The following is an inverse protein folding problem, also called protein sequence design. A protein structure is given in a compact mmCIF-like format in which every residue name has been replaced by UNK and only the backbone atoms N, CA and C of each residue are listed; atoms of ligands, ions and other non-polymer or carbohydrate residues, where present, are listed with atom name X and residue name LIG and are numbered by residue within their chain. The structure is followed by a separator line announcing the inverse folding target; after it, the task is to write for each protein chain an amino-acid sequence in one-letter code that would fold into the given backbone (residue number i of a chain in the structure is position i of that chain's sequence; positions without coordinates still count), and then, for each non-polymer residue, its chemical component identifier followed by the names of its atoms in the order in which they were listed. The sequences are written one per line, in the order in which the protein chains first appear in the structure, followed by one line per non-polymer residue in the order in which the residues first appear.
data_IF_937477723074
#
_entry.id   IF_937477723074
#
_cell.length_a   1.000
_cell.length_b   1.000
_cell.length_c   1.000
_cell.angle_alpha   90.00
_cell.angle_beta   90.00
_cell.angle_gamma   90.00
#
_symmetry.space_group_name_H-M   'P 1'
#
loop_
_entity.id
_entity.type
_entity.pdbx_description
1 polymer ?
#
# COMPACT_ATOMS: atom_id res chain seq x y z
N UNK A 1 -48.82 -9.16 58.13
CA UNK A 1 -48.30 -8.00 57.54
C UNK A 1 -47.21 -8.23 56.17
N UNK A 2 -47.26 -8.16 54.99
CA UNK A 2 -46.53 -8.11 53.89
C UNK A 2 -45.65 -7.07 53.68
N UNK A 3 -44.29 -7.65 54.17
CA UNK A 3 -43.27 -6.98 53.66
C UNK A 3 -42.98 -6.51 52.00
N UNK A 4 -43.08 -5.77 51.75
CA UNK A 4 -42.73 -5.10 50.14
C UNK A 4 -41.42 -5.16 49.76
N UNK A 5 -40.43 -5.36 48.98
CA UNK A 5 -39.71 -5.35 49.04
C UNK A 5 -39.39 -4.42 47.60
N UNK A 6 -37.92 -3.60 47.70
CA UNK A 6 -38.23 -2.84 46.26
C UNK A 6 -37.26 -3.14 44.97
N UNK A 7 -38.02 -2.65 43.86
CA UNK A 7 -37.58 -3.13 42.48
C UNK A 7 -36.80 -2.18 41.68
N UNK A 8 -36.75 -1.19 42.30
CA UNK A 8 -36.26 -0.36 41.97
C UNK A 8 -34.67 -0.16 40.95
N UNK A 9 -33.67 -1.24 41.70
CA UNK A 9 -32.54 -0.86 41.29
C UNK A 9 -31.95 -1.62 39.83
N UNK A 10 -33.22 -2.52 39.05
CA UNK A 10 -33.02 -3.69 38.17
C UNK A 10 -33.58 -2.65 36.76
N UNK A 11 -34.13 -1.96 36.78
CA UNK A 11 -34.33 -0.86 35.28
C UNK A 11 -33.50 -0.25 35.03
N UNK A 12 -32.65 0.77 35.82
CA UNK A 12 -31.28 1.73 35.30
C UNK A 12 -30.41 1.23 34.59
N UNK A 13 -30.18 -0.37 35.10
CA UNK A 13 -28.91 -0.88 34.57
C UNK A 13 -29.03 -1.43 33.24
N UNK A 14 -30.21 -1.46 32.44
CA UNK A 14 -30.47 -1.98 31.25
C UNK A 14 -30.29 -1.17 30.21
N UNK A 15 -31.06 -0.12 31.04
CA UNK A 15 -30.83 1.59 29.90
C UNK A 15 -29.70 2.12 29.73
N UNK A 16 -28.57 1.73 30.39
CA UNK A 16 -27.18 2.32 30.53
C UNK A 16 -26.28 1.27 29.66
N UNK A 17 -26.93 -0.14 29.55
CA UNK A 17 -26.24 -0.85 28.57
C UNK A 17 -26.76 -0.77 27.04
N UNK A 18 -27.82 -0.72 27.25
CA UNK A 18 -28.70 0.01 25.59
C UNK A 18 -28.11 1.14 24.81
N UNK A 19 -27.79 2.06 25.89
CA UNK A 19 -27.25 3.45 25.59
C UNK A 19 -25.96 3.04 24.64
N UNK A 20 -24.95 2.40 25.64
CA UNK A 20 -23.64 2.11 25.27
C UNK A 20 -23.54 1.57 23.96
N UNK A 21 -24.59 0.22 24.10
CA UNK A 21 -24.50 -0.82 22.58
C UNK A 21 -24.69 0.20 21.11
N UNK A 22 -25.37 1.15 21.59
CA UNK A 22 -25.49 2.10 20.62
C UNK A 22 -24.33 2.90 19.80
N UNK A 23 -23.99 3.65 20.69
CA UNK A 23 -22.88 4.23 20.53
C UNK A 23 -21.45 3.71 20.05
N UNK A 24 -21.38 2.17 20.71
CA UNK A 24 -20.29 1.42 20.56
C UNK A 24 -20.71 1.39 18.69
N UNK A 25 -21.83 0.78 18.39
CA UNK A 25 -22.40 0.49 17.13
C UNK A 25 -22.01 1.84 15.92
N UNK A 26 -22.73 2.96 16.42
CA UNK A 26 -22.70 4.30 15.79
C UNK A 26 -21.37 4.26 15.71
N UNK A 27 -19.88 4.05 16.60
CA UNK A 27 -18.74 3.99 16.40
C UNK A 27 -17.81 3.50 15.30
N UNK A 28 -18.12 2.39 15.10
CA UNK A 28 -18.09 1.28 14.56
C UNK A 28 -18.09 1.27 12.86
N UNK A 29 -19.60 2.18 13.00
CA UNK A 29 -20.03 2.10 11.69
C UNK A 29 -19.25 3.53 11.20
N UNK A 30 -19.18 4.89 11.87
CA UNK A 30 -17.94 5.80 11.28
C UNK A 30 -17.05 5.96 11.03
N UNK A 31 -15.97 4.52 11.88
CA UNK A 31 -14.94 4.44 11.84
C UNK A 31 -14.73 3.46 10.54
N UNK A 32 -15.46 2.29 10.19
CA UNK A 32 -15.91 2.13 8.66
C UNK A 32 -15.99 2.98 7.96
N UNK A 33 -16.57 3.63 7.89
CA UNK A 33 -16.47 5.00 6.56
C UNK A 33 -15.67 5.29 6.11
N UNK A 34 -15.08 6.10 7.28
CA UNK A 34 -13.62 6.69 7.61
C UNK A 34 -12.18 5.98 6.58
N UNK A 35 -12.34 4.23 6.83
CA UNK A 35 -11.23 3.59 6.49
C UNK A 35 -11.43 3.96 5.16
N UNK A 36 -13.11 2.90 4.51
CA UNK A 36 -13.06 3.06 3.28
C UNK A 36 -13.22 3.85 2.39
N UNK A 37 -13.46 5.49 2.84
CA UNK A 37 -12.99 6.73 2.31
C UNK A 37 -11.94 7.11 2.22
N UNK A 38 -10.87 6.56 2.87
CA UNK A 38 -9.33 6.65 3.33
C UNK A 38 -8.25 5.71 1.99
N UNK A 39 -9.67 4.31 2.08
CA UNK A 39 -8.94 3.53 0.95
C UNK A 39 -9.24 3.65 -0.30
N UNK A 40 -9.75 4.56 -1.02
CA UNK A 40 -10.54 5.07 -1.88
C UNK A 40 -9.72 6.19 -2.49
N UNK A 41 -9.60 7.50 -1.40
CA UNK A 41 -9.06 8.31 -1.75
C UNK A 41 -6.92 7.98 -1.82
N UNK A 42 -6.83 7.17 -1.31
CA UNK A 42 -5.31 6.60 -1.29
C UNK A 42 -4.98 5.73 -2.57
N UNK A 43 -6.20 4.83 -3.20
CA UNK A 43 -5.86 3.76 -4.14
C UNK A 43 -5.84 5.40 -5.57
N UNK A 44 -6.84 6.39 -5.58
CA UNK A 44 -6.76 6.92 -6.30
C UNK A 44 -5.74 7.84 -6.75
N UNK A 45 -4.96 8.32 -5.60
CA UNK A 45 -3.55 8.76 -5.47
C UNK A 45 -2.36 7.94 -5.69
N UNK A 46 -2.89 6.62 -5.70
CA UNK A 46 -1.90 5.73 -6.43
C UNK A 46 -1.58 5.58 -7.68
N UNK A 47 -3.11 5.48 -8.28
CA UNK A 47 -3.06 5.43 -9.62
C UNK A 47 -2.88 6.71 -10.71
N UNK A 48 -2.81 7.94 -9.78
CA UNK A 48 -2.26 9.32 -10.08
C UNK A 48 -0.71 9.45 -10.41
N UNK A 49 -0.20 8.73 -9.37
CA UNK A 49 1.31 8.44 -8.91
C UNK A 49 1.55 7.07 -10.53
N UNK A 50 0.94 6.43 -10.85
CA UNK A 50 1.34 5.37 -11.90
C UNK A 50 1.24 5.97 -12.88
N UNK A 51 0.59 6.39 -13.02
CA UNK A 51 0.10 7.42 -14.21
C UNK A 51 1.09 8.47 -14.70
N UNK A 52 1.89 9.13 -13.63
CA UNK A 52 2.73 9.87 -13.66
C UNK A 52 3.84 9.23 -13.67
N UNK A 53 4.25 8.30 -12.79
CA UNK A 53 5.50 7.48 -13.38
C UNK A 53 5.80 6.92 -14.50
N UNK A 54 4.82 6.03 -15.56
CA UNK A 54 4.64 5.87 -16.77
C UNK A 54 4.90 6.79 -17.45
N UNK A 55 4.70 7.73 -17.36
CA UNK A 55 4.73 9.39 -18.04
C UNK A 55 6.12 9.66 -18.14
N UNK A 56 6.56 9.91 -17.15
CA UNK A 56 8.29 10.45 -16.80
C UNK A 56 9.45 9.29 -17.03
N UNK A 57 8.97 7.58 -17.18
CA UNK A 57 9.83 6.47 -17.71
C UNK A 57 9.68 6.53 -19.13
N UNK A 58 8.49 7.10 -20.14
CA UNK A 58 9.03 7.12 -21.40
C UNK A 58 9.60 8.58 -21.63
N UNK A 59 9.21 9.22 -20.96
CA UNK A 59 9.96 10.72 -20.85
C UNK A 59 11.97 10.51 -20.86
N UNK A 60 12.13 10.02 -20.25
CA UNK A 60 13.50 9.06 -19.61
C UNK A 60 14.38 8.51 -20.94
N UNK A 61 13.22 7.24 -21.35
CA UNK A 61 13.71 6.37 -22.00
C UNK A 61 13.77 6.90 -23.26
N UNK A 62 13.42 7.90 -23.40
CA UNK A 62 13.36 8.82 -25.07
C UNK A 62 14.50 9.05 -24.86
N UNK A 63 14.78 9.81 -23.90
CA UNK A 63 16.01 11.01 -23.85
C UNK A 63 17.34 10.25 -23.46
N UNK A 64 17.59 9.10 -22.90
CA UNK A 64 18.80 8.02 -23.01
C UNK A 64 18.53 7.52 -24.65
N UNK A 65 17.29 6.90 -24.88
CA UNK A 65 17.66 6.57 -26.49
C UNK A 65 18.01 7.57 -27.57
N UNK A 66 17.97 9.04 -27.28
CA UNK A 66 18.41 9.44 -28.27
C UNK A 66 20.07 9.98 -27.54
N UNK A 67 20.37 9.74 -25.90
CA UNK A 67 21.86 10.33 -25.88
C UNK A 67 22.69 9.32 -26.54
N UNK A 68 22.18 7.56 -26.62
CA UNK A 68 22.96 6.60 -27.16
C UNK A 68 22.58 6.92 -28.73
N UNK A 69 22.39 7.40 -29.20
CA UNK A 69 22.37 7.52 -30.62
C UNK A 69 21.47 5.91 -31.24
N UNK A 70 20.35 5.54 -30.36
CA UNK A 70 19.82 4.64 -31.00
C UNK A 70 19.05 4.75 -32.20
N UNK A 71 19.02 3.84 -33.03
CA UNK A 71 18.57 3.86 -34.38
C UNK A 71 16.86 3.04 -34.48
N UNK A 72 16.63 3.55 -35.36
CA UNK A 72 15.12 2.78 -35.90
C UNK A 72 15.43 1.17 -36.55
N UNK A 73 14.52 0.47 -36.84
CA UNK A 73 14.98 -0.67 -37.66
C UNK A 73 15.38 0.18 -39.14
N UNK A 74 14.53 1.29 -39.24
CA UNK A 74 14.76 2.02 -40.78
C UNK A 74 16.05 2.16 -40.92
N UNK A 75 16.95 2.30 -39.91
CA UNK A 75 18.23 2.85 -39.59
C UNK A 75 18.16 4.29 -39.81
N UNK A 76 16.88 5.11 -39.50
CA UNK A 76 17.05 6.40 -39.30
C UNK A 76 17.46 6.71 -37.35
N UNK A 77 17.76 7.87 -37.35
CA UNK A 77 18.27 7.97 -36.07
C UNK A 77 16.77 8.22 -34.53
N UNK A 78 16.67 7.88 -33.78
CA UNK A 78 15.30 7.70 -33.21
C UNK A 78 15.12 9.80 -32.78
N UNK A 79 15.69 10.32 -32.40
CA UNK A 79 15.64 11.97 -32.45
C UNK A 79 15.45 12.69 -33.51
N UNK A 80 15.44 11.79 -34.94
CA UNK A 80 14.54 12.15 -36.47
C UNK A 80 13.31 12.09 -36.61
N UNK A 81 12.48 11.58 -35.64
CA UNK A 81 10.53 11.15 -35.88
C UNK A 81 10.12 12.37 -34.80
N UNK A 82 9.29 12.83 -35.81
CA UNK A 82 8.05 13.43 -35.19
C UNK A 82 7.39 13.17 -34.61
N UNK A 83 6.69 11.99 -35.24
CA UNK A 83 5.36 11.47 -34.76
C UNK A 83 5.66 10.70 -33.01
N UNK A 84 5.07 10.94 -32.37
CA UNK A 84 4.74 10.16 -31.16
C UNK A 84 4.33 8.79 -31.02
N UNK A 85 3.67 8.15 -31.95
CA UNK A 85 3.14 6.86 -32.20
C UNK A 85 4.19 6.02 -32.65
N UNK A 86 4.98 7.15 -33.82
CA UNK A 86 6.32 6.30 -34.17
C UNK A 86 7.45 5.63 -33.02
N UNK A 87 7.60 6.74 -32.55
CA UNK A 87 8.41 6.85 -31.15
C UNK A 87 8.04 5.77 -30.42
N UNK A 88 6.89 5.76 -29.64
CA UNK A 88 6.38 4.59 -29.08
C UNK A 88 6.36 3.25 -29.09
N UNK A 89 6.09 3.18 -30.77
CA UNK A 89 6.34 1.68 -31.24
C UNK A 89 7.54 1.42 -31.91
N UNK A 90 8.09 2.18 -31.61
CA UNK A 90 9.82 1.88 -31.76
C UNK A 90 10.25 0.99 -30.94
N UNK A 91 11.18 -0.31 -31.49
CA UNK A 91 11.58 -0.96 -30.70
C UNK A 91 12.33 -0.58 -29.47
N UNK A 92 13.09 0.09 -29.70
CA UNK A 92 14.48 0.56 -28.82
C UNK A 92 14.04 1.33 -27.76
N UNK A 93 12.35 2.02 -28.03
CA UNK A 93 11.69 2.81 -26.57
C UNK A 93 11.20 1.71 -25.95
N UNK A 94 10.50 0.54 -26.38
CA UNK A 94 10.16 -0.58 -25.93
C UNK A 94 10.85 -1.18 -24.94
N UNK A 95 11.66 -1.44 -25.52
CA UNK A 95 13.06 -2.29 -24.86
C UNK A 95 13.55 -1.29 -23.60
N UNK A 96 13.93 0.05 -23.59
CA UNK A 96 14.42 0.72 -22.71
C UNK A 96 13.33 0.85 -21.53
N UNK A 97 12.26 1.14 -21.84
CA UNK A 97 10.90 1.26 -21.17
C UNK A 97 10.77 -0.09 -20.40
N UNK A 98 10.52 -1.00 -20.57
CA UNK A 98 10.63 -2.28 -19.94
C UNK A 98 12.16 -2.75 -19.36
N UNK A 99 12.81 -2.47 -19.61
CA UNK A 99 14.07 -2.64 -18.73
C UNK A 99 13.88 -1.32 -17.22
N UNK A 100 13.61 -0.11 -17.37
CA UNK A 100 13.34 0.72 -16.65
C UNK A 100 12.25 0.65 -15.71
N UNK A 101 10.81 0.11 -16.37
CA UNK A 101 9.85 -0.32 -15.52
C UNK A 101 10.35 -1.72 -14.89
N UNK A 102 11.45 -2.68 -15.13
CA UNK A 102 11.67 -4.07 -14.63
C UNK A 102 12.20 -3.60 -13.27
N UNK A 103 13.29 -2.64 -13.75
CA UNK A 103 13.94 -2.12 -12.39
C UNK A 103 13.01 -1.40 -10.99
N UNK A 104 12.04 -0.95 -11.89
CA UNK A 104 11.10 -0.54 -10.57
C UNK A 104 10.27 -1.26 -9.98
N UNK A 105 9.65 -2.33 -10.79
CA UNK A 105 9.13 -3.10 -10.20
C UNK A 105 9.97 -3.86 -9.33
N UNK A 106 11.19 -4.56 -9.37
CA UNK A 106 11.97 -5.28 -8.84
C UNK A 106 13.31 -5.04 -8.44
N UNK A 107 13.45 -4.14 -7.30
CA UNK A 107 12.94 -4.98 -5.74
C UNK A 107 11.90 -4.00 -5.57
N UNK A 108 11.78 -2.63 -5.84
CA UNK A 108 11.28 -1.37 -5.27
C UNK A 108 10.23 -1.47 -5.17
N UNK A 109 9.13 -1.65 -5.87
CA UNK A 109 7.29 -1.99 -5.72
C UNK A 109 7.22 -3.46 -4.60
N UNK A 110 7.70 -4.47 -5.76
CA UNK A 110 7.45 -5.67 -5.19
C UNK A 110 7.73 -5.83 -4.17
N UNK A 111 9.22 -5.59 -3.04
CA UNK A 111 9.94 -6.21 -2.23
C UNK A 111 10.07 -5.34 -1.26
N UNK A 112 10.34 -4.25 -1.68
CA UNK A 112 10.99 -3.20 -0.39
C UNK A 112 9.77 -2.22 0.65
N UNK A 113 8.65 -2.38 -0.15
CA UNK A 113 7.79 -1.85 0.63
C UNK A 113 7.39 -2.76 1.85
N UNK A 114 6.99 -4.26 1.49
CA UNK A 114 6.77 -5.07 2.51
C UNK A 114 7.84 -5.58 3.37
N UNK A 115 8.99 -4.81 2.95
CA UNK A 115 10.31 -5.52 3.68
C UNK A 115 9.68 -4.05 4.95
N UNK A 116 10.04 -2.82 4.15
CA UNK A 116 10.14 -1.82 4.72
C UNK A 116 8.91 -1.83 6.23
N UNK A 117 7.23 -1.93 5.87
CA UNK A 117 6.51 -2.35 6.70
C UNK A 117 6.87 -2.54 7.93
N UNK A 118 7.32 -3.88 8.27
CA UNK A 118 7.43 -4.38 9.55
C UNK A 118 8.62 -3.62 10.04
N UNK A 119 9.84 -2.77 9.60
CA UNK A 119 10.59 -2.12 10.32
C UNK A 119 9.81 -0.56 10.56
N UNK A 120 9.50 -0.14 9.97
CA UNK A 120 8.80 1.15 10.11
C UNK A 120 7.23 1.47 10.45
N UNK A 121 6.53 0.69 10.44
CA UNK A 121 4.98 0.69 10.95
C UNK A 121 5.14 -0.20 12.09
N UNK A 122 5.87 -1.26 12.38
CA UNK A 122 5.66 -2.23 13.43
C UNK A 122 6.94 -1.90 14.74
N UNK A 123 8.50 -1.71 14.47
CA UNK A 123 9.15 -1.65 15.36
C UNK A 123 9.24 0.00 15.32
N UNK A 124 9.25 0.90 14.62
CA UNK A 124 9.53 2.20 14.72
C UNK A 124 8.52 2.47 15.99
N UNK A 125 7.20 2.55 15.71
CA UNK A 125 6.35 2.75 16.96
C UNK A 125 6.58 2.34 18.37
N UNK A 126 6.76 0.90 18.28
CA UNK A 126 7.12 0.24 19.66
C UNK A 126 8.34 0.89 19.86
N UNK A 127 9.41 1.09 19.31
CA UNK A 127 10.87 1.63 19.89
C UNK A 127 9.98 3.23 20.50
N UNK A 128 9.98 3.96 19.62
CA UNK A 128 9.03 5.39 20.44
C UNK A 128 7.97 5.29 21.27
N UNK A 129 7.25 4.45 21.95
CA UNK A 129 6.37 4.46 22.60
C UNK A 129 7.07 3.76 24.04
N UNK A 130 8.03 2.57 23.48
CA UNK A 130 9.16 2.72 24.98
C UNK A 130 9.79 3.59 24.87
N UNK A 131 10.10 4.25 24.72
CA UNK A 131 10.92 5.62 24.71
C UNK A 131 10.18 6.58 25.60
N UNK A 132 8.67 6.56 24.87
CA UNK A 132 8.18 7.82 25.76
C UNK A 132 7.67 7.30 27.11
N UNK A 133 7.03 5.91 26.94
CA UNK A 133 6.65 5.47 28.67
C UNK A 133 8.43 5.71 29.73
N UNK A 134 9.11 5.38 28.83
CA UNK A 134 10.78 5.25 29.88
C UNK A 134 10.62 6.52 29.88
N UNK A 135 10.69 7.62 29.56
CA UNK A 135 10.69 9.10 29.68
C UNK A 135 9.60 9.46 30.55
N UNK A 136 8.45 9.51 30.61
CA UNK A 136 7.59 10.08 31.89
C UNK A 136 6.81 8.95 32.47
N UNK A 137 7.26 9.24 33.98
CA UNK A 137 6.61 8.24 35.15
C UNK A 137 5.21 8.89 35.35
N UNK A 138 4.45 9.99 34.41
CA UNK A 138 3.38 10.04 34.91
C UNK A 138 2.21 8.99 34.06
N UNK A 139 2.78 8.36 32.69
CA UNK A 139 1.70 7.30 31.69
C UNK A 139 2.04 5.40 32.43
N UNK A 140 1.43 5.61 33.29
CA UNK A 140 1.67 3.80 33.53
C UNK A 140 0.28 3.52 33.98
N UNK A 141 0.34 2.06 33.72
CA UNK A 141 -0.97 0.68 33.92
C UNK A 141 -1.61 1.00 32.24
N UNK A 142 -3.08 1.36 32.35
CA UNK A 142 -3.35 1.25 31.41
C UNK A 142 -3.48 2.04 29.98
N UNK A 143 -2.54 3.29 30.87
CA UNK A 143 -2.56 4.30 29.76
C UNK A 143 -1.38 3.89 28.80
N UNK A 144 -0.35 3.50 29.66
CA UNK A 144 0.70 2.70 28.99
C UNK A 144 0.84 1.64 28.35
N UNK A 145 -0.73 0.79 28.43
CA UNK A 145 -1.22 -0.48 27.56
C UNK A 145 -1.53 0.59 26.47
N UNK A 146 -2.09 1.25 26.16
CA UNK A 146 -2.88 1.72 24.79
C UNK A 146 -1.74 2.95 24.59
N UNK A 147 -0.69 2.78 24.73
CA UNK A 147 0.60 3.89 24.05
C UNK A 147 1.30 2.45 23.26
N UNK A 148 1.33 1.09 23.76
CA UNK A 148 1.63 -0.30 23.23
C UNK A 148 0.76 -1.35 22.33
N UNK A 149 -0.83 -0.52 22.05
CA UNK A 149 -1.26 -0.95 20.84
C UNK A 149 -1.43 -0.25 19.85
N UNK A 150 -0.69 -1.21 18.99
CA UNK A 150 -0.46 -1.03 17.84
C UNK A 150 -1.57 -0.83 17.15
N UNK A 151 -1.51 0.67 16.16
CA UNK A 151 -2.51 0.85 15.58
C UNK A 151 -3.18 -0.30 14.35
N UNK A 152 -4.36 -0.74 14.54
CA UNK A 152 -5.18 -1.58 13.19
C UNK A 152 -5.26 -0.67 11.84
N UNK A 153 -3.56 -1.01 11.58
CA UNK A 153 -3.87 0.14 9.74
C UNK A 153 -2.85 -1.10 9.46
N UNK A 154 -2.91 -2.47 9.16
CA UNK A 154 -2.85 -3.45 8.08
C UNK A 154 -3.41 -2.90 6.50
N UNK A 155 -4.22 -1.97 6.59
CA UNK A 155 -4.91 -1.18 5.44
C UNK A 155 -3.76 -0.97 4.23
N UNK A 156 -2.22 -0.84 4.29
CA UNK A 156 -1.09 -0.06 4.04
C UNK A 156 -0.86 -1.23 2.76
N UNK A 157 -0.45 -2.86 3.17
CA UNK A 157 -0.39 -3.75 1.96
C UNK A 157 -1.34 -4.23 1.55
N UNK A 158 -2.87 -3.89 2.26
CA UNK A 158 -3.70 -4.33 0.45
C UNK A 158 -3.72 -3.59 -0.59
N UNK A 159 -3.84 -1.94 -0.30
CA UNK A 159 -3.11 -0.62 -1.03
C UNK A 159 -1.86 -1.64 -1.76
N UNK A 160 -0.97 -1.70 -1.58
CA UNK A 160 0.05 -2.53 -1.75
C UNK A 160 -0.14 -3.58 -3.27
N UNK A 161 -0.89 -4.43 -2.71
CA UNK A 161 -0.84 -5.64 -3.50
C UNK A 161 -2.40 -5.30 -4.75
N UNK A 162 -3.26 -4.09 -4.35
CA UNK A 162 -3.58 -3.80 -5.68
C UNK A 162 -3.02 -3.15 -6.38
N UNK A 163 -2.20 -2.35 -5.90
CA UNK A 163 -1.08 -1.65 -6.70
C UNK A 163 0.16 -2.64 -7.50
N UNK A 164 0.40 -3.54 -6.93
CA UNK A 164 0.92 -4.82 -7.97
C UNK A 164 0.27 -5.26 -9.18
N UNK A 165 -0.98 -5.05 -8.65
CA UNK A 165 -2.15 -6.24 -9.99
C UNK A 165 -1.99 -4.90 -10.53
N UNK A 166 -2.86 -3.80 -10.01
CA UNK A 166 -2.78 -2.72 -11.63
C UNK A 166 -1.60 -2.64 -12.28
N UNK A 167 -0.39 -2.59 -11.61
CA UNK A 167 0.87 -2.25 -12.50
C UNK A 167 1.13 -3.63 -13.12
N UNK A 168 1.38 -4.59 -12.94
CA UNK A 168 1.04 -5.77 -13.63
C UNK A 168 0.30 -5.78 -14.90
N UNK A 169 -1.40 -5.29 -14.70
CA UNK A 169 -2.40 -5.18 -15.22
C UNK A 169 -1.48 -4.30 -16.89
N UNK A 170 -0.74 -3.21 -16.61
CA UNK A 170 -0.18 -2.11 -17.37
C UNK A 170 0.94 -2.56 -18.05
N UNK A 171 1.99 -3.93 -18.03
CA UNK A 171 2.91 -4.11 -18.57
C UNK A 171 2.22 -5.02 -19.91
N UNK A 172 1.92 -5.40 -20.33
CA UNK A 172 1.64 -6.01 -21.16
C UNK A 172 1.47 -5.09 -22.48
N UNK A 173 0.84 -4.01 -22.15
CA UNK A 173 0.53 -2.69 -22.66
C UNK A 173 1.46 -1.65 -23.44
N UNK A 174 2.96 -1.96 -22.65
CA UNK A 174 3.93 -1.43 -22.28
C UNK A 174 5.05 -1.61 -22.94
N UNK A 175 5.09 -3.02 -22.56
CA UNK A 175 6.59 -3.59 -22.67
C UNK A 175 6.71 -4.51 -22.78
N UNK A 176 5.75 -5.56 -23.32
CA UNK A 176 5.47 -7.35 -23.67
C UNK A 176 6.83 -7.91 -23.22
N UNK A 177 8.06 -7.38 -23.63
CA UNK A 177 9.37 -8.40 -23.88
C UNK A 177 9.80 -8.68 -22.32
N UNK A 178 9.10 -7.78 -21.43
CA UNK A 178 9.83 -7.95 -19.82
C UNK A 178 8.92 -8.91 -19.22
N UNK A 179 7.45 -9.64 -19.57
CA UNK A 179 6.39 -9.68 -19.26
C UNK A 179 6.89 -10.78 -17.90
N UNK A 180 7.19 -11.91 -18.54
CA UNK A 180 7.54 -13.13 -17.99
C UNK A 180 8.44 -13.25 -16.66
N UNK A 181 9.61 -12.20 -16.94
CA UNK A 181 10.50 -11.55 -15.63
C UNK A 181 9.69 -10.96 -14.51
N UNK A 182 8.66 -10.14 -15.05
CA UNK A 182 8.05 -9.50 -13.82
C UNK A 182 6.44 -10.41 -13.72
N UNK A 183 5.94 -11.28 -13.85
CA UNK A 183 4.85 -12.36 -13.57
C UNK A 183 5.91 -13.02 -12.45
N UNK A 184 7.36 -13.65 -12.63
CA UNK A 184 7.88 -14.37 -12.07
C UNK A 184 8.36 -13.69 -10.50
N UNK A 185 8.94 -12.14 -11.05
CA UNK A 185 8.86 -11.42 -9.64
C UNK A 185 7.85 -11.44 -8.83
N UNK A 186 6.47 -10.83 -9.45
CA UNK A 186 5.63 -10.85 -8.44
C UNK A 186 4.93 -12.07 -8.06
N UNK A 187 5.30 -13.16 -8.56
CA UNK A 187 4.72 -14.46 -7.92
C UNK A 187 5.83 -14.76 -6.84
N UNK A 188 6.79 -14.66 -6.84
CA UNK A 188 8.18 -14.58 -5.95
C UNK A 188 7.60 -13.54 -4.92
N UNK A 189 7.34 -12.21 -4.69
CA UNK A 189 6.73 -11.21 -3.74
C UNK A 189 5.62 -12.08 -3.26
N UNK A 190 4.95 -12.00 -3.83
CA UNK A 190 3.23 -12.89 -3.30
C UNK A 190 3.39 -14.07 -2.32
N UNK A 191 4.21 -14.95 -3.02
CA UNK A 191 4.44 -16.17 -2.09
C UNK A 191 5.35 -15.34 -0.67
N UNK A 192 6.22 -14.27 -0.47
CA UNK A 192 6.52 -13.72 0.50
C UNK A 192 5.62 -13.25 1.48
N UNK A 193 5.01 -12.43 0.57
CA UNK A 193 3.61 -12.07 1.67
C UNK A 193 3.36 -12.70 2.23
N UNK A 194 2.42 -13.76 1.38
CA UNK A 194 1.80 -14.89 2.02
C UNK A 194 2.33 -15.37 2.89
N UNK A 195 4.04 -16.27 3.14
CA UNK A 195 4.55 -16.95 3.90
C UNK A 195 4.38 -15.69 5.44
N UNK A 196 5.13 -14.55 5.33
CA UNK A 196 4.87 -13.47 5.86
C UNK A 196 3.41 -13.23 6.93
N UNK A 197 2.39 -13.05 6.31
CA UNK A 197 0.92 -13.00 7.04
C UNK A 197 0.52 -14.28 7.53
N UNK A 198 0.99 -15.91 7.28
CA UNK A 198 1.00 -16.67 7.81
C UNK A 198 1.65 -16.98 9.17
N UNK A 199 3.19 -16.32 8.75
CA UNK A 199 3.78 -16.26 10.51
C UNK A 199 3.93 -15.26 11.44
N UNK A 200 3.03 -14.39 10.80
CA UNK A 200 2.26 -13.21 12.05
C UNK A 200 0.82 -13.58 12.68
N UNK A 201 -0.19 -14.52 11.62
CA UNK A 201 -1.36 -15.30 12.14
C UNK A 201 -1.06 -15.93 13.40
N UNK A 202 -0.39 -16.82 13.18
CA UNK A 202 0.17 -17.81 14.16
C UNK A 202 0.91 -17.25 15.38
N UNK A 203 1.21 -15.80 15.42
CA UNK A 203 1.64 -15.62 16.87
C UNK A 203 0.50 -14.45 17.41
#
# INVERSE_FOLDING_TARGET
MPTTWPRSRTQTATSQVSSQRASLCAWWLLRRSIQKAYTVMYNAALILNLIMDISLQAVLSYLQMVGVGAHVADGRLLGSLTSFQEIFESYPIQKSVGKLLFKYCWPCTFLVPFLAEPFVAQWLPWQTAKWLVGANPKIKGENAEKAFELGEMEQGRYADCIFNVILVSCIPFIAPAYIHLTFGALIVSHLYIYCFDQTKVLR
#
